data_IF_543833940172
#
_entry.id   IF_543833940172
#
_cell.length_a   1.000
_cell.length_b   1.000
_cell.length_c   1.000
_cell.angle_alpha   90.00
_cell.angle_beta   90.00
_cell.angle_gamma   90.00
#
_symmetry.space_group_name_H-M   'P 1'
#
loop_
_entity.id
_entity.type
_entity.pdbx_description
1 polymer ?
#
# COMPACT_ATOMS: atom_id res chain seq x y z
N UNK A 1 3.39 -20.59 2.40
CA UNK A 1 2.68 -19.10 1.78
C UNK A 1 1.36 -18.13 2.26
N UNK A 2 1.72 -18.00 3.69
CA UNK A 2 0.57 -17.39 4.26
C UNK A 2 0.98 -16.19 4.81
N UNK A 3 2.03 -15.55 4.75
CA UNK A 3 2.37 -14.30 5.13
C UNK A 3 1.64 -12.76 4.19
N UNK A 4 1.88 -13.04 3.26
CA UNK A 4 1.40 -12.39 2.04
C UNK A 4 -0.28 -12.27 2.51
N UNK A 5 -1.21 -13.09 2.58
CA UNK A 5 -2.50 -12.83 2.81
C UNK A 5 -2.45 -12.31 4.37
N UNK A 6 -2.08 -12.92 5.05
CA UNK A 6 -1.62 -11.71 6.68
C UNK A 6 -1.88 -10.87 6.54
N UNK A 7 -0.74 -10.06 6.02
CA UNK A 7 -0.44 -8.42 5.39
C UNK A 7 -1.45 -7.70 4.87
N UNK A 8 -1.94 -8.05 3.75
CA UNK A 8 -3.09 -7.88 2.88
C UNK A 8 -4.24 -7.98 3.40
N UNK A 9 -4.45 -8.50 4.71
CA UNK A 9 -6.18 -8.59 4.92
C UNK A 9 -5.93 -7.74 6.46
N UNK A 10 -4.58 -6.88 6.77
CA UNK A 10 -4.67 -5.43 7.78
C UNK A 10 -5.66 -4.77 8.34
N UNK A 11 -7.04 -4.82 7.27
CA UNK A 11 -7.76 -3.67 6.91
C UNK A 11 -9.06 -3.88 7.94
N UNK A 12 -9.06 -5.33 8.56
CA UNK A 12 -9.87 -5.64 9.57
C UNK A 12 -9.65 -6.07 10.99
N UNK A 13 -10.11 -5.58 12.25
CA UNK A 13 -9.87 -5.76 13.37
C UNK A 13 -10.00 -7.73 13.26
N UNK A 14 -9.37 -8.66 13.25
CA UNK A 14 -8.83 -9.96 13.60
C UNK A 14 -9.89 -10.93 12.91
N UNK A 15 -9.61 -12.14 12.66
CA UNK A 15 -9.46 -13.13 11.96
C UNK A 15 -10.98 -13.51 12.04
N UNK A 16 -11.74 -13.44 13.17
CA UNK A 16 -12.65 -13.74 13.97
C UNK A 16 -13.93 -12.97 13.37
N UNK A 17 -14.11 -11.76 13.35
CA UNK A 17 -14.87 -10.73 12.40
C UNK A 17 -15.18 -11.36 11.19
N UNK A 18 -14.16 -11.65 10.74
CA UNK A 18 -14.52 -12.78 9.37
C UNK A 18 -15.31 -13.39 9.21
N UNK A 19 -15.15 -14.62 10.16
CA UNK A 19 -15.95 -16.09 10.25
C UNK A 19 -17.48 -15.40 10.91
N UNK A 20 -17.44 -14.75 12.11
CA UNK A 20 -18.76 -14.00 12.10
C UNK A 20 -19.60 -13.48 10.84
N UNK A 21 -18.84 -13.45 10.34
CA UNK A 21 -19.57 -12.24 8.83
C UNK A 21 -20.96 -12.84 7.90
N UNK A 22 -21.07 -14.49 8.61
CA UNK A 22 -22.13 -15.17 7.90
C UNK A 22 -23.48 -14.79 8.81
N UNK A 23 -23.51 -14.39 9.91
CA UNK A 23 -24.80 -14.33 10.78
C UNK A 23 -25.43 -12.39 10.16
N UNK A 24 -26.70 -12.19 10.04
CA UNK A 24 -26.93 -11.21 9.56
C UNK A 24 -27.59 -9.80 10.26
N UNK A 25 -27.41 -10.55 11.82
CA UNK A 25 -28.26 -9.33 12.48
C UNK A 25 -27.89 -7.90 12.90
N UNK A 26 -26.49 -7.19 12.33
CA UNK A 26 -26.31 -6.17 13.35
C UNK A 26 -25.08 -5.51 12.13
N UNK A 27 -25.45 -4.99 11.05
CA UNK A 27 -25.05 -3.96 9.77
C UNK A 27 -24.16 -3.20 10.53
N UNK A 28 -24.33 -2.32 11.33
CA UNK A 28 -23.99 -1.14 11.95
C UNK A 28 -22.36 -1.49 12.68
N UNK A 29 -22.73 -2.47 13.83
CA UNK A 29 -22.13 -2.66 14.54
C UNK A 29 -20.62 -3.29 13.66
N UNK A 30 -20.82 -4.03 12.61
CA UNK A 30 -19.66 -4.43 11.62
C UNK A 30 -18.78 -3.17 10.87
N UNK A 31 -19.71 -2.23 10.70
CA UNK A 31 -18.65 -1.26 9.91
C UNK A 31 -18.00 -0.47 10.94
N UNK A 32 -18.03 -0.89 12.51
CA UNK A 32 -17.24 -0.30 13.76
C UNK A 32 -16.04 -0.69 13.65
N UNK A 33 -16.06 -2.02 12.61
CA UNK A 33 -15.13 -3.26 12.97
C UNK A 33 -14.09 -2.98 11.97
N UNK A 34 -14.16 -1.95 10.83
CA UNK A 34 -13.38 -1.66 9.86
C UNK A 34 -12.32 -0.14 10.31
N UNK A 35 -11.10 -1.02 10.39
CA UNK A 35 -10.03 0.19 10.41
C UNK A 35 -9.97 1.05 9.55
N UNK A 36 -10.30 2.83 10.11
CA UNK A 36 -10.35 3.33 9.75
C UNK A 36 -8.87 4.05 8.60
N UNK A 37 -8.88 4.53 7.62
CA UNK A 37 -7.56 4.50 6.53
C UNK A 37 -6.65 5.48 7.40
N UNK A 38 -7.33 6.71 8.20
CA UNK A 38 -6.25 7.30 8.89
C UNK A 38 -5.70 6.86 9.99
N UNK A 39 -6.25 6.25 10.85
CA UNK A 39 -5.67 5.30 11.84
C UNK A 39 -4.35 4.81 11.96
N UNK A 40 -4.01 4.84 10.53
CA UNK A 40 -2.79 3.89 10.62
C UNK A 40 -1.67 4.49 9.56
N UNK A 41 -0.57 3.46 10.02
CA UNK A 41 0.64 4.02 9.02
C UNK A 41 1.30 3.29 7.77
N UNK A 42 0.38 2.51 7.88
CA UNK A 42 0.22 1.97 6.57
C UNK A 42 1.27 1.73 5.95
N UNK A 43 2.36 0.74 6.62
CA UNK A 43 3.50 0.06 5.97
C UNK A 43 2.98 -1.11 4.94
N UNK A 44 3.42 -0.25 3.89
CA UNK A 44 3.49 -1.77 2.55
C UNK A 44 4.82 -2.07 1.94
N UNK A 45 4.71 -3.33 1.92
CA UNK A 45 6.04 -4.06 1.41
C UNK A 45 6.09 -4.51 0.06
N UNK A 46 6.13 -4.12 -0.80
CA UNK A 46 6.70 -5.04 -2.51
C UNK A 46 7.64 -5.51 -2.51
N UNK A 47 7.46 -6.74 -3.26
CA UNK A 47 8.58 -7.47 -4.02
C UNK A 47 8.35 -7.21 -5.80
N UNK A 48 8.86 -5.85 -5.75
CA UNK A 48 9.22 -5.58 -7.17
C UNK A 48 8.83 -6.42 -8.62
N UNK A 49 8.13 -6.57 -8.85
CA UNK A 49 8.05 -7.34 -10.23
C UNK A 49 9.15 -7.52 -11.62
N UNK A 50 9.60 -6.47 -11.68
CA UNK A 50 10.71 -5.76 -12.86
C UNK A 50 11.98 -5.94 -12.52
N UNK A 51 12.12 -6.09 -11.20
CA UNK A 51 13.68 -6.20 -10.83
C UNK A 51 13.93 -7.53 -9.69
N UNK A 52 13.85 -8.29 -10.03
CA UNK A 52 14.26 -9.46 -9.10
C UNK A 52 15.09 -9.38 -7.75
N UNK A 53 14.81 -9.44 -6.88
CA UNK A 53 15.74 -9.51 -5.57
C UNK A 53 15.51 -8.40 -4.75
N UNK A 54 15.02 -7.08 -5.35
CA UNK A 54 14.86 -5.69 -4.83
C UNK A 54 13.38 -5.78 -4.02
N UNK A 55 12.70 -5.13 -2.93
CA UNK A 55 12.23 -4.75 -2.31
C UNK A 55 11.57 -3.37 -1.63
N UNK A 56 10.66 -2.88 -2.46
CA UNK A 56 10.15 -1.70 -1.83
C UNK A 56 9.03 -1.55 -0.95
N UNK A 57 9.16 -0.46 -0.40
CA UNK A 57 8.34 -0.50 0.97
C UNK A 57 7.55 1.47 0.62
N UNK A 58 6.13 1.16 1.11
CA UNK A 58 5.31 2.60 0.83
C UNK A 58 5.11 2.53 2.61
N UNK A 59 5.07 4.03 2.98
CA UNK A 59 4.60 3.93 4.19
C UNK A 59 3.74 5.81 4.13
N UNK A 60 3.22 6.01 5.08
CA UNK A 60 2.18 6.87 5.35
C UNK A 60 3.04 8.40 5.87
N UNK A 61 3.94 8.15 6.84
CA UNK A 61 4.18 8.89 7.06
C UNK A 61 5.74 7.92 7.97
N UNK A 62 7.25 8.66 7.11
CA UNK A 62 8.53 8.19 7.31
C UNK A 62 9.09 8.06 8.56
N UNK A 63 8.67 8.96 9.98
CA UNK A 63 9.16 9.00 11.07
C UNK A 63 8.51 8.37 11.69
N UNK A 64 7.50 7.56 11.51
CA UNK A 64 6.80 6.44 11.99
C UNK A 64 7.34 4.99 11.72
N UNK A 65 8.67 4.94 10.45
CA UNK A 65 8.95 3.74 9.83
C UNK A 65 9.81 3.16 10.99
N UNK A 66 9.61 1.92 11.21
CA UNK A 66 10.45 1.05 12.54
C UNK A 66 11.74 1.02 11.70
N UNK A 67 12.91 1.08 12.65
CA UNK A 67 14.37 1.08 12.59
C UNK A 67 14.83 0.00 11.38
N UNK A 68 14.37 -1.60 11.74
CA UNK A 68 14.51 -2.57 11.09
C UNK A 68 14.25 -2.50 9.39
N UNK A 69 12.70 -2.38 9.43
CA UNK A 69 12.63 -1.51 8.55
C UNK A 69 13.60 -0.46 7.39
N UNK A 70 14.13 0.25 8.06
CA UNK A 70 15.02 1.56 7.17
C UNK A 70 16.06 0.97 7.30
N UNK A 71 16.83 -0.08 8.30
CA UNK A 71 17.89 -0.89 7.94
C UNK A 71 17.88 -1.72 6.87
N UNK A 72 16.81 -2.87 6.48
CA UNK A 72 16.41 -3.42 5.34
C UNK A 72 16.46 -2.91 4.13
N UNK A 73 15.66 -1.64 3.73
CA UNK A 73 15.83 -0.73 2.93
C UNK A 73 17.18 -0.28 2.47
N UNK A 74 18.15 0.22 3.52
CA UNK A 74 19.21 0.83 3.65
C UNK A 74 20.65 -0.03 2.63
N UNK A 75 20.04 -1.34 3.33
CA UNK A 75 20.73 -2.98 2.99
C UNK A 75 20.71 -2.78 1.24
N UNK A 76 19.56 -2.24 0.71
CA UNK A 76 19.38 -2.69 -0.51
C UNK A 76 20.06 -1.61 -1.67
N UNK A 77 20.67 -0.14 -1.34
CA UNK A 77 21.48 0.55 -1.89
C UNK A 77 22.64 -0.03 -2.33
N UNK A 78 22.78 0.41 -3.44
CA UNK A 78 24.23 0.23 -4.00
C UNK A 78 24.63 1.30 -4.25
N UNK A 79 26.22 1.36 -3.70
CA UNK A 79 26.84 3.11 -3.74
C UNK A 79 27.10 2.95 -2.30
N UNK A 80 27.11 4.62 -1.84
CA UNK A 80 27.48 5.23 -1.13
C UNK A 80 26.22 5.42 -0.25
N UNK A 81 25.91 4.90 1.04
CA UNK A 81 24.56 4.91 2.21
C UNK A 81 24.63 5.69 2.99
N UNK A 82 25.79 7.04 2.66
CA UNK A 82 25.84 7.96 3.34
C UNK A 82 24.55 9.43 3.11
N UNK A 83 24.24 9.02 1.59
CA UNK A 83 22.86 10.14 1.78
C UNK A 83 21.75 9.05 1.63
N UNK A 84 21.59 7.96 2.08
CA UNK A 84 20.50 7.20 2.04
C UNK A 84 19.12 7.74 3.31
N UNK A 85 18.34 8.13 2.74
CA UNK A 85 17.02 8.82 3.43
C UNK A 85 15.75 7.76 2.86
N UNK A 86 14.78 7.97 4.02
CA UNK A 86 13.32 7.62 3.43
C UNK A 86 12.37 8.95 2.53
N UNK A 87 12.25 8.56 1.16
CA UNK A 87 11.28 9.44 0.39
C UNK A 87 10.08 9.93 1.68
N UNK A 88 10.02 11.08 1.47
CA UNK A 88 9.28 11.79 1.65
C UNK A 88 7.70 12.47 0.44
N UNK A 89 6.97 11.34 0.22
CA UNK A 89 5.90 11.31 -0.59
C UNK A 89 4.76 12.65 -0.39
N UNK A 90 5.10 13.53 0.38
CA UNK A 90 3.83 14.36 -0.02
C UNK A 90 4.72 15.64 -0.04
N UNK A 91 6.25 15.47 -0.60
CA UNK A 91 6.66 16.73 -0.73
C UNK A 91 7.21 16.02 -2.55
N UNK A 92 7.09 15.31 -3.17
CA UNK A 92 7.27 14.60 -4.34
C UNK A 92 6.69 15.07 -5.55
N UNK A 93 7.21 15.01 -6.44
CA UNK A 93 6.33 15.71 -7.71
C UNK A 93 4.94 14.46 -7.95
N UNK A 94 4.40 15.21 -8.60
CA UNK A 94 3.13 13.95 -9.54
C UNK A 94 3.88 13.29 -10.21
N UNK A 95 5.15 13.30 -11.19
CA UNK A 95 5.60 12.79 -11.93
C UNK A 95 6.39 11.35 -11.31
N UNK A 96 6.95 11.88 -10.38
CA UNK A 96 7.54 11.41 -8.87
C UNK A 96 7.09 10.00 -8.55
N UNK A 97 6.05 10.39 -7.97
CA UNK A 97 5.15 9.43 -7.69
C UNK A 97 4.29 8.66 -8.40
N UNK A 98 4.08 8.71 -9.97
CA UNK A 98 3.94 8.42 -10.80
C UNK A 98 4.75 7.11 -11.31
N UNK A 99 6.42 7.60 -11.33
CA UNK A 99 7.48 6.65 -11.39
C UNK A 99 7.70 5.56 -10.44
N UNK A 100 7.27 5.55 -9.84
CA UNK A 100 7.24 4.83 -8.20
C UNK A 100 6.03 3.78 -8.41
N UNK A 101 5.12 4.44 -8.76
CA UNK A 101 3.50 3.42 -9.24
C UNK A 101 3.92 2.73 -10.68
N UNK A 102 4.54 2.57 -11.30
CA UNK A 102 4.53 2.31 -12.14
C UNK A 102 5.25 1.36 -12.22
N UNK A 103 6.69 1.22 -11.70
CA UNK A 103 7.46 0.27 -10.66
C UNK A 103 6.84 -0.83 -9.79
N UNK A 104 6.35 -0.15 -9.22
CA UNK A 104 5.66 -1.42 -8.47
C UNK A 104 4.05 -2.12 -9.27
N UNK A 105 3.98 -1.52 -10.22
CA UNK A 105 2.45 -1.94 -11.09
C UNK A 105 2.90 -2.66 -12.21
N UNK A 106 3.74 -2.52 -12.76
CA UNK A 106 4.34 -2.93 -14.15
C UNK A 106 4.47 -3.80 -14.43
N UNK A 107 4.20 -4.62 -15.68
CA UNK A 107 4.37 -5.75 -15.65
C UNK A 107 4.95 -6.14 -17.71
N UNK A 108 4.97 -5.13 -18.30
CA UNK A 108 5.59 -5.01 -19.14
C UNK A 108 5.88 -3.49 -19.44
N UNK A 109 6.69 -3.77 -20.99
CA UNK A 109 7.30 -2.67 -21.26
C UNK A 109 6.54 -1.63 -22.22
N UNK A 110 5.46 -2.00 -22.22
CA UNK A 110 4.55 -1.30 -23.51
C UNK A 110 4.34 -0.15 -23.02
N UNK A 111 4.33 0.63 -23.62
CA UNK A 111 3.41 2.61 -23.50
C UNK A 111 1.97 2.33 -22.86
N UNK A 112 1.68 3.14 -21.75
CA UNK A 112 0.29 3.08 -21.23
C UNK A 112 -0.10 4.68 -21.40
N UNK A 113 -1.54 4.81 -21.89
CA UNK A 113 -2.04 5.69 -22.02
C UNK A 113 -2.75 5.74 -20.77
N UNK A 114 -2.78 6.99 -19.48
CA UNK A 114 -3.12 6.63 -18.16
C UNK A 114 -3.74 8.43 -18.35
N UNK A 115 -5.20 8.50 -17.77
CA UNK A 115 -5.69 9.82 -17.82
C UNK A 115 -4.87 10.64 -17.04
N UNK A 116 -5.33 12.06 -17.32
CA UNK A 116 -5.09 12.70 -16.32
C UNK A 116 -5.28 12.47 -14.83
N UNK A 117 -4.35 12.30 -13.94
CA UNK A 117 -4.58 12.17 -12.11
C UNK A 117 -4.28 12.88 -11.75
N UNK A 118 -3.97 13.30 -10.38
CA UNK A 118 -4.20 14.59 -9.70
C UNK A 118 -3.29 13.50 -8.30
N UNK A 119 -1.91 13.15 -9.06
CA UNK A 119 -1.68 11.47 -7.77
C UNK A 119 -0.78 12.31 -6.67
N UNK A 120 -1.45 12.08 -5.33
CA UNK A 120 -1.12 12.24 -4.24
C UNK A 120 -0.33 11.37 -3.16
N UNK A 121 1.10 11.13 -2.58
CA UNK A 121 1.47 10.10 -1.75
C UNK A 121 0.33 9.24 -1.21
N UNK A 122 -0.65 10.60 -0.67
CA UNK A 122 -2.08 9.19 -0.57
C UNK A 122 -2.52 8.22 -1.13
N UNK A 123 -2.57 8.94 -2.52
CA UNK A 123 -3.29 8.19 -3.68
C UNK A 123 -2.40 6.71 -3.87
N UNK A 124 -1.40 7.48 -4.09
CA UNK A 124 0.15 6.07 -4.38
C UNK A 124 -0.04 5.14 -3.46
N UNK A 125 -0.37 5.05 -2.21
CA UNK A 125 -0.10 4.60 -0.78
C UNK A 125 -2.00 3.29 -1.24
N UNK A 126 -2.88 3.91 -1.41
CA UNK A 126 -4.12 3.69 -1.64
C UNK A 126 -4.40 2.70 -3.16
N UNK A 127 -3.41 3.09 -3.94
CA UNK A 127 -3.45 2.10 -5.28
C UNK A 127 -2.31 1.31 -4.87
N UNK A 128 -1.57 1.10 -4.10
CA UNK A 128 -0.62 0.21 -4.20
C UNK A 128 -1.47 -0.79 -2.74
N UNK A 129 -2.46 -0.55 -2.58
CA UNK A 129 -2.89 -1.73 -0.92
C UNK A 129 -3.70 -2.12 -1.96
N UNK A 130 -4.54 -1.87 -3.04
CA UNK A 130 -5.47 -2.30 -4.22
C UNK A 130 -4.34 -3.44 -5.03
N UNK A 131 -3.16 -2.80 -5.62
CA UNK A 131 -2.79 -3.50 -6.41
C UNK A 131 -2.11 -4.83 -5.50
N UNK A 132 -1.86 -5.08 -4.40
CA UNK A 132 -1.49 -5.83 -3.53
C UNK A 132 -2.24 -7.33 -3.44
N UNK A 133 -3.82 -6.24 -2.81
CA UNK A 133 -4.93 -7.37 -2.29
C UNK A 133 -5.20 -8.21 -3.92
N UNK A 134 -5.53 -7.04 -4.95
CA UNK A 134 -5.48 -7.84 -6.61
C UNK A 134 -4.62 -8.86 -6.87
N UNK A 135 -2.95 -8.10 -6.57
CA UNK A 135 -2.23 -9.97 -6.76
C UNK A 135 -2.31 -11.29 -5.95
N UNK A 136 -2.67 -10.81 -4.81
CA UNK A 136 -3.41 -12.26 -4.02
C UNK A 136 -4.54 -12.45 -4.15
N UNK A 137 -5.45 -12.11 -4.85
CA UNK A 137 -6.39 -12.84 -5.53
C UNK A 137 -7.60 -12.67 -4.43
N UNK A 138 -7.37 -11.74 -3.54
CA UNK A 138 -7.97 -11.05 -2.46
C UNK A 138 -9.45 -9.93 -2.66
N UNK A 139 -10.86 -10.08 -2.76
CA UNK A 139 -11.51 -9.02 -2.80
C UNK A 139 -11.14 -7.89 -1.96
N UNK A 140 -11.05 -6.76 -3.04
CA UNK A 140 -11.10 -5.10 -3.08
C UNK A 140 -12.33 -4.77 -3.22
N UNK A 141 -13.22 -3.97 -1.50
CA UNK A 141 -13.96 -3.26 -1.52
C UNK A 141 -13.61 -2.20 -1.32
N UNK A 142 -14.27 -0.90 -1.69
CA UNK A 142 -13.64 0.23 -1.25
C UNK A 142 -14.50 1.36 -1.06
N UNK A 143 -14.49 1.44 0.38
CA UNK A 143 -15.92 2.68 1.29
C UNK A 143 -14.79 3.89 1.10
N UNK A 144 -16.55 4.52 0.84
CA UNK A 144 -15.91 6.02 1.70
C UNK A 144 -17.07 6.45 1.00
N UNK A 145 -17.10 7.69 1.35
CA UNK A 145 -18.31 9.10 1.34
C UNK A 145 -18.37 9.21 -0.37
N UNK A 146 -19.64 10.07 -0.80
CA UNK A 146 -20.26 10.47 -2.51
C UNK A 146 -18.89 11.27 -2.59
N UNK A 147 -18.16 11.71 -3.57
CA UNK A 147 -17.40 12.69 -3.46
C UNK A 147 -15.97 12.97 -3.60
N UNK A 148 -15.45 11.75 -2.55
CA UNK A 148 -14.09 11.39 -2.41
C UNK A 148 -12.65 10.80 -4.03
N UNK A 149 -13.57 10.34 -4.54
CA UNK A 149 -12.44 9.95 -5.31
C UNK A 149 -12.19 8.39 -5.39
N UNK A 150 -13.22 7.83 -5.10
CA UNK A 150 -12.94 5.76 -5.21
C UNK A 150 -13.14 5.82 -6.90
#
# INVERSE_FOLDING_TARGET
MDGSKDFATRSIKTREAQLESTNAEDENARLGTIVQWDDSNHLIVFFNSQTPDTISALYRDRTKVHENVKTLLKSQVIGDKTKWELDDYNLMSTDALFMKLEYLARKSTEKLYIPEYALSGDNLIKMALILLRARANIPVIVCGEAGCGK
#
